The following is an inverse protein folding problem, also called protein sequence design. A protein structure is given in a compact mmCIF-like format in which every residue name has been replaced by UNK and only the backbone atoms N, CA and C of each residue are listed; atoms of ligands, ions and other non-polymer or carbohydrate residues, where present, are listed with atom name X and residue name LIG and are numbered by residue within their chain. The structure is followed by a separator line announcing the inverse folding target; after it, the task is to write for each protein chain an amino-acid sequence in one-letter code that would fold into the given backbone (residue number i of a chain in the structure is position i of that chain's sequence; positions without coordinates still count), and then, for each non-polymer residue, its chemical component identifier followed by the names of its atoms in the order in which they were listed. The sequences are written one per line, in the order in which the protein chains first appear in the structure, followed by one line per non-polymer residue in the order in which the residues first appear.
data_IF_973831655937
#
_entry.id   IF_973831655937
#
_cell.length_a   1.000
_cell.length_b   1.000
_cell.length_c   1.000
_cell.angle_alpha   90.00
_cell.angle_beta   90.00
_cell.angle_gamma   90.00
#
_symmetry.space_group_name_H-M   'P 1'
#
loop_
_entity.id
_entity.type
_entity.pdbx_description
1 polymer ?
#
# COMPACT_ATOMS: atom_id res chain seq x y z
N UNK A 1 -6.11 -13.37 5.24
CA UNK A 1 -6.86 -12.09 4.41
C UNK A 1 -6.34 -11.90 3.08
N UNK A 2 -6.95 -12.19 2.01
CA UNK A 2 -6.15 -11.96 0.99
C UNK A 2 -5.31 -10.36 0.68
N UNK A 3 -5.91 -9.54 1.20
CA UNK A 3 -5.11 -8.46 1.03
C UNK A 3 -3.71 -8.55 1.32
N UNK A 4 -3.72 -9.21 3.12
CA UNK A 4 -2.35 -8.97 3.57
C UNK A 4 -1.46 -9.90 2.70
N UNK A 5 -1.89 -11.23 2.05
CA UNK A 5 -1.04 -11.87 1.32
C UNK A 5 -0.57 -11.23 0.23
N UNK A 6 -1.61 -10.69 -1.04
CA UNK A 6 -0.85 -9.98 -1.55
C UNK A 6 -0.17 -8.87 -1.49
N UNK A 7 -0.29 -8.38 -0.65
CA UNK A 7 0.96 -6.82 -0.31
C UNK A 7 2.35 -8.12 0.11
N UNK A 8 1.94 -8.96 0.98
CA UNK A 8 3.58 -9.26 1.12
C UNK A 8 4.71 -10.24 0.16
N UNK A 9 3.60 -10.88 -0.80
CA UNK A 9 3.71 -11.21 -2.13
C UNK A 9 4.42 -10.59 -3.14
N UNK A 10 4.29 -8.99 -2.87
CA UNK A 10 4.97 -7.94 -3.38
C UNK A 10 6.31 -7.52 -3.07
N UNK A 11 6.81 -8.10 -1.81
CA UNK A 11 7.67 -7.38 -0.68
C UNK A 11 7.72 -6.37 0.10
N UNK A 12 6.09 -6.36 0.79
CA UNK A 12 5.23 -5.11 1.30
C UNK A 12 6.11 -5.55 2.86
N UNK A 13 6.10 -5.21 4.33
CA UNK A 13 5.85 -5.92 5.02
C UNK A 13 4.50 -5.19 6.07
N UNK A 14 3.76 -6.05 6.21
CA UNK A 14 2.28 -5.38 6.35
C UNK A 14 1.97 -5.80 8.02
N UNK A 15 1.79 -4.76 8.97
CA UNK A 15 1.11 -4.81 10.40
C UNK A 15 -0.53 -3.95 10.59
N UNK A 16 -0.78 -4.78 10.66
CA UNK A 16 -2.32 -4.98 10.54
C UNK A 16 -2.65 -4.28 12.13
N UNK A 17 -3.26 -2.92 11.77
CA UNK A 17 -3.82 -2.03 13.04
C UNK A 17 -4.96 -1.97 13.58
N UNK A 18 -5.82 -2.27 12.84
CA UNK A 18 -7.30 -2.56 13.24
C UNK A 18 -7.41 -3.43 12.04
N UNK A 19 -9.44 -3.48 12.28
CA UNK A 19 -10.12 -4.16 11.17
C UNK A 19 -10.56 -3.49 10.36
N UNK A 20 -10.56 -1.93 9.75
CA UNK A 20 -10.38 -1.58 9.04
C UNK A 20 -9.35 -0.73 8.51
N UNK A 21 -8.07 -0.85 8.71
CA UNK A 21 -7.34 -0.31 8.47
C UNK A 21 -5.06 -0.95 8.16
N UNK A 22 -5.16 -1.58 7.45
CA UNK A 22 -3.78 -1.67 7.41
C UNK A 22 -2.53 -0.88 6.89
N UNK A 23 -1.25 -1.09 7.91
CA UNK A 23 -0.17 -0.29 8.12
C UNK A 23 1.34 -1.22 7.20
N UNK A 24 1.44 -0.27 6.33
CA UNK A 24 2.59 -1.77 5.50
C UNK A 24 3.65 -0.88 5.54
N UNK A 25 4.50 -1.57 5.12
CA UNK A 25 6.20 -0.78 5.00
C UNK A 25 6.34 -1.08 3.48
N UNK A 26 6.94 -0.86 2.47
CA UNK A 26 7.63 -0.61 1.23
C UNK A 26 8.47 0.40 0.94
N UNK A 27 9.72 -0.07 0.62
CA UNK A 27 10.76 0.66 0.16
C UNK A 27 10.61 1.41 -1.27
N UNK A 28 9.31 1.91 -1.78
CA UNK A 28 9.06 2.42 -3.31
C UNK A 28 8.31 3.81 -2.80
N UNK A 29 8.29 4.46 -4.04
CA UNK A 29 7.81 5.48 -4.00
C UNK A 29 6.15 5.47 -4.54
N UNK A 30 4.82 5.08 -3.85
CA UNK A 30 3.82 5.11 -4.24
C UNK A 30 2.81 5.93 -4.13
N UNK A 31 2.97 7.33 -4.00
CA UNK A 31 1.67 8.41 -3.23
C UNK A 31 1.35 9.03 -4.75
N UNK A 32 2.36 9.27 -5.97
CA UNK A 32 1.95 9.63 -6.99
C UNK A 32 1.67 9.05 -7.61
N UNK A 33 1.88 7.62 -7.78
CA UNK A 33 1.55 6.83 -8.64
C UNK A 33 0.28 6.07 -8.77
N UNK A 34 -0.44 6.12 -7.10
CA UNK A 34 -1.16 5.73 -6.76
C UNK A 34 -2.43 6.64 -7.10
N UNK A 35 -2.45 7.98 -6.89
CA UNK A 35 -2.78 9.07 -6.65
C UNK A 35 -3.33 9.55 -8.67
N UNK A 36 -2.68 8.97 -9.49
CA UNK A 36 -2.88 9.22 -10.88
C UNK A 36 -3.55 8.29 -10.88
N UNK A 37 -3.98 7.21 -10.53
CA UNK A 37 -4.81 6.27 -11.33
C UNK A 37 -6.40 6.56 -10.11
N UNK A 38 -6.48 7.57 -9.42
CA UNK A 38 -7.56 8.05 -8.15
C UNK A 38 -7.52 7.22 -7.16
N UNK A 39 -6.19 6.33 -6.73
CA UNK A 39 -6.22 5.75 -5.35
C UNK A 39 -5.74 6.27 -4.37
N UNK A 40 -6.20 6.67 -3.15
CA UNK A 40 -5.76 7.36 -2.18
C UNK A 40 -5.30 6.52 -0.98
N UNK A 41 -4.05 6.93 -0.74
CA UNK A 41 -3.72 6.07 0.49
C UNK A 41 -2.68 6.99 1.31
N UNK A 42 -2.61 6.89 2.63
CA UNK A 42 -1.62 7.74 3.53
C UNK A 42 -0.43 7.43 3.64
N UNK A 43 0.72 8.36 3.29
CA UNK A 43 2.03 8.11 3.61
C UNK A 43 1.85 8.88 4.93
N UNK A 44 2.66 7.73 5.98
CA UNK A 44 2.88 7.81 7.28
C UNK A 44 4.47 8.10 7.93
N UNK A 45 4.93 8.29 6.88
CA UNK A 45 6.70 8.65 6.97
C UNK A 45 6.85 9.84 8.47
N UNK A 46 5.70 11.08 8.18
CA UNK A 46 5.81 11.85 9.61
C UNK A 46 5.27 11.84 10.69
N UNK A 47 4.69 10.18 10.79
CA UNK A 47 4.41 9.81 12.48
C UNK A 47 5.33 9.50 13.59
N UNK A 48 5.11 9.58 14.67
CA UNK A 48 6.42 9.22 15.23
C UNK A 48 6.69 7.52 15.12
N UNK A 49 8.28 7.71 15.49
CA UNK A 49 8.56 6.42 15.19
C UNK A 49 8.91 5.34 13.55
N UNK A 50 8.17 6.46 12.92
CA UNK A 50 7.97 5.65 10.93
C UNK A 50 8.89 6.60 10.29
N UNK A 51 9.35 5.94 9.26
CA UNK A 51 10.08 6.88 7.95
C UNK A 51 8.97 6.52 7.07
N UNK A 52 10.20 7.06 5.69
CA UNK A 52 9.74 6.82 4.16
C UNK A 52 9.62 5.40 4.18
N UNK A 53 8.38 5.55 3.48
CA UNK A 53 7.96 3.98 3.21
C UNK A 53 6.84 3.37 3.82
N UNK A 54 6.38 3.57 4.74
CA UNK A 54 5.05 3.47 5.49
C UNK A 54 4.27 3.80 5.27
N UNK A 55 3.41 2.80 5.26
CA UNK A 55 1.78 3.68 4.46
C UNK A 55 0.34 3.21 4.87
N UNK A 56 -0.36 3.92 5.20
CA UNK A 56 -1.70 2.94 5.62
C UNK A 56 -3.11 2.88 4.28
N UNK A 57 -3.50 1.71 4.53
CA UNK A 57 -4.74 1.33 3.28
C UNK A 57 -5.78 1.49 4.21
N UNK A 58 -7.23 1.81 4.01
CA UNK A 58 -8.37 1.30 4.05
C UNK A 58 -8.33 -0.04 3.68
N UNK A 59 -9.11 -0.88 4.49
CA UNK A 59 -9.65 -2.26 4.15
C UNK A 59 -11.14 -1.83 3.85
N UNK A 60 -10.77 -2.10 2.25
CA UNK A 60 -12.59 -1.87 1.99
C UNK A 60 -13.54 -3.05 1.21
N UNK A 61 -14.08 -2.82 0.05
CA UNK A 61 -14.69 -3.90 -0.74
C UNK A 61 -13.56 -4.70 -1.57
N UNK A 62 -14.08 -5.95 -1.59
CA UNK A 62 -13.27 -7.22 -2.41
C UNK A 62 -13.12 -6.49 -3.89
N UNK A 63 -13.78 -5.72 -4.19
CA UNK A 63 -13.00 -4.82 -5.95
C UNK A 63 -12.14 -3.90 -5.69
N UNK A 64 -12.89 -3.40 -4.69
CA UNK A 64 -11.60 -2.06 -4.37
C UNK A 64 -10.13 -2.46 -4.04
N UNK A 65 -10.23 -3.55 -2.48
CA UNK A 65 -9.16 -3.95 -2.58
C UNK A 65 -8.02 -4.66 -4.15
N UNK A 66 -9.02 -4.98 -4.65
CA UNK A 66 -7.96 -5.34 -6.01
C UNK A 66 -7.49 -4.62 -7.30
N UNK A 67 -8.36 -3.39 -6.89
CA UNK A 67 -7.90 -2.22 -7.38
C UNK A 67 -6.69 -1.67 -7.02
N UNK A 68 -6.42 -1.55 -5.80
CA UNK A 68 -5.51 -1.10 -5.19
C UNK A 68 -4.53 -2.01 -4.83
N UNK A 69 -4.34 -3.25 -5.17
CA UNK A 69 -3.27 -4.63 -5.69
C UNK A 69 -2.78 -4.11 -6.85
N UNK A 70 -3.31 -4.08 -7.91
CA UNK A 70 -3.30 -3.88 -9.08
C UNK A 70 -2.42 -2.84 -9.75
N UNK A 71 -3.15 -1.04 -8.64
CA UNK A 71 -2.32 -0.06 -8.77
C UNK A 71 -0.56 -0.16 -8.33
N UNK A 72 -0.85 -1.04 -6.80
CA UNK A 72 0.57 -1.08 -6.18
C UNK A 72 1.35 -2.05 -7.30
N UNK A 73 1.07 -3.33 -7.77
CA UNK A 73 1.68 -3.95 -9.10
C UNK A 73 2.60 -3.52 -10.23
N UNK A 74 1.53 -2.09 -10.67
CA UNK A 74 2.05 -1.40 -11.77
C UNK A 74 2.80 -0.67 -11.74
N UNK A 75 2.99 0.02 -10.54
CA UNK A 75 3.75 1.20 -10.09
C UNK A 75 4.87 0.44 -10.15
N UNK A 76 5.00 -0.64 -9.39
CA UNK A 76 6.45 -1.51 -9.01
C UNK A 76 7.10 -1.86 -10.09
N UNK A 77 6.04 -2.39 -11.14
CA UNK A 77 6.69 -2.92 -12.85
C UNK A 77 7.16 -1.72 -13.43
N UNK A 78 6.75 -0.61 -13.09
CA UNK A 78 7.31 1.04 -13.42
C UNK A 78 8.66 0.85 -13.15
N UNK A 79 9.28 0.65 -11.73
CA UNK A 79 9.85 1.01 -10.77
C UNK A 79 11.32 0.22 -11.52
N UNK A 80 11.32 -0.93 -11.54
CA UNK A 80 12.03 -1.86 -12.88
C UNK A 80 12.42 -1.57 -13.70
N UNK A 81 11.97 -0.61 -14.36
CA UNK A 81 12.51 -0.02 -16.02
C UNK A 81 13.60 1.31 -15.72
#
# INVERSE_FOLDING_TARGET
MWLVGELESMGCKVYPSSANYLLFYLDQELMESLKRKGILIRDCSNYQGLTKGYYRIAVKTEEENRQLIDAIRDALDKADL
#
